data_IF_212337735434
#
_entry.id   IF_212337735434
#
_cell.length_a   1.000
_cell.length_b   1.000
_cell.length_c   1.000
_cell.angle_alpha   90.00
_cell.angle_beta   90.00
_cell.angle_gamma   90.00
#
_symmetry.space_group_name_H-M   'P 1'
#
loop_
_entity.id
_entity.type
_entity.pdbx_description
1 polymer ?
#
# COMPACT_ATOMS: atom_id res chain seq x y z
N UNK A 1 -7.48 21.25 -1.03
CA UNK A 1 -7.57 21.17 0.03
C UNK A 1 -6.37 20.17 0.45
N UNK A 2 -5.28 20.29 1.04
CA UNK A 2 -4.51 19.01 1.26
C UNK A 2 -4.44 18.95 2.54
N UNK A 3 -4.63 17.77 3.38
CA UNK A 3 -4.62 17.71 5.13
C UNK A 3 -3.25 16.41 5.16
N UNK A 4 -2.63 16.52 6.41
CA UNK A 4 -1.71 15.70 6.58
C UNK A 4 -2.00 15.04 7.55
N UNK A 5 -1.94 13.91 8.08
CA UNK A 5 -2.29 13.24 9.17
C UNK A 5 -1.69 12.02 10.02
N UNK A 6 -1.94 11.48 10.79
CA UNK A 6 -0.73 9.91 11.14
C UNK A 6 -1.79 8.85 11.40
N UNK A 7 -1.45 7.75 10.46
CA UNK A 7 -2.21 6.13 10.85
C UNK A 7 -3.54 6.25 10.81
N UNK A 8 -3.99 5.34 12.05
CA UNK A 8 -5.19 4.94 12.19
C UNK A 8 -6.43 5.90 12.36
N UNK A 9 -6.22 6.70 13.06
CA UNK A 9 -6.90 8.11 13.42
C UNK A 9 -7.02 9.13 12.86
N UNK A 10 -6.14 9.75 11.74
CA UNK A 10 -6.30 10.18 10.74
C UNK A 10 -6.76 9.75 9.47
N UNK A 11 -6.71 8.50 9.47
CA UNK A 11 -7.37 7.93 8.38
C UNK A 11 -8.88 7.78 8.50
N UNK A 12 -9.40 7.11 9.49
CA UNK A 12 -10.67 7.25 9.90
C UNK A 12 -11.26 8.57 10.24
N UNK A 13 -10.91 9.41 10.27
CA UNK A 13 -11.25 11.40 10.62
C UNK A 13 -11.26 11.87 9.40
N UNK A 14 -10.83 11.26 8.07
CA UNK A 14 -10.25 12.39 7.16
C UNK A 14 -11.24 11.99 6.07
N UNK A 15 -10.30 10.14 5.67
CA UNK A 15 -10.63 9.83 4.25
C UNK A 15 -12.07 9.85 3.81
N UNK A 16 -12.88 9.56 4.68
CA UNK A 16 -14.50 9.66 4.04
C UNK A 16 -15.07 11.13 3.19
N UNK A 17 -14.23 12.20 3.94
CA UNK A 17 -14.21 13.32 3.48
C UNK A 17 -13.03 13.76 2.18
N UNK A 18 -12.29 13.33 1.90
CA UNK A 18 -11.54 13.47 0.99
C UNK A 18 -11.55 12.54 -0.29
N UNK A 19 -11.26 12.92 -1.53
CA UNK A 19 -11.56 12.70 -3.07
C UNK A 19 -10.17 11.37 -3.05
N UNK A 20 -8.96 11.67 -2.18
CA UNK A 20 -7.59 11.49 -2.28
C UNK A 20 -7.58 11.07 -1.00
N UNK A 21 -6.96 9.74 -0.63
CA UNK A 21 -6.17 9.22 0.03
C UNK A 21 -4.22 9.15 -0.16
N UNK A 22 -3.46 9.33 0.25
CA UNK A 22 -2.52 9.14 -0.06
C UNK A 22 -1.83 8.18 1.29
N UNK A 23 -1.67 7.09 0.93
CA UNK A 23 -0.68 6.22 2.20
C UNK A 23 0.55 6.57 1.88
N UNK A 24 1.75 7.06 3.32
CA UNK A 24 3.04 6.74 2.92
C UNK A 24 3.46 5.92 4.19
N UNK A 25 4.20 4.78 3.21
CA UNK A 25 4.74 4.09 4.19
C UNK A 25 5.89 3.40 3.92
N UNK A 26 7.23 4.66 3.67
CA UNK A 26 8.47 4.83 2.99
C UNK A 26 9.19 3.03 3.45
N UNK A 27 8.91 2.72 4.43
CA UNK A 27 10.23 1.44 4.85
C UNK A 27 9.09 0.11 5.39
N UNK A 28 8.33 -0.57 4.62
CA UNK A 28 8.83 -0.36 3.41
C UNK A 28 7.59 -0.68 2.71
N UNK A 29 6.35 -0.33 2.77
CA UNK A 29 4.67 -1.25 2.47
C UNK A 29 4.38 -0.64 0.95
N UNK A 30 4.70 1.20 1.08
CA UNK A 30 4.40 1.98 -0.28
C UNK A 30 5.84 1.62 -1.45
N UNK A 31 6.97 1.59 -0.99
CA UNK A 31 7.91 1.21 -1.69
C UNK A 31 7.55 -0.35 -2.46
N UNK A 32 7.16 -1.31 -2.05
CA UNK A 32 6.75 -2.45 -2.22
C UNK A 32 5.79 -2.26 -3.48
N UNK A 33 4.73 -1.37 -2.72
CA UNK A 33 3.62 -1.34 -3.87
C UNK A 33 4.08 -0.55 -5.26
N UNK A 34 4.87 0.81 -5.12
CA UNK A 34 5.55 1.08 -6.53
C UNK A 34 5.99 0.22 -7.07
N UNK A 35 6.85 -0.80 -6.49
CA UNK A 35 7.94 -1.55 -7.17
C UNK A 35 7.15 -3.18 -7.64
N UNK A 36 6.00 -3.71 -7.22
CA UNK A 36 5.37 -4.88 -7.98
C UNK A 36 4.16 -4.02 -9.10
N UNK A 37 3.68 -2.99 -8.59
CA UNK A 37 2.83 -2.22 -9.72
C UNK A 37 3.74 -1.68 -11.29
N UNK A 38 4.96 -1.41 -11.07
CA UNK A 38 6.42 -0.73 -12.14
C UNK A 38 6.27 -1.90 -12.98
N UNK A 39 5.93 -3.31 -12.01
CA UNK A 39 6.47 -4.25 -13.11
C UNK A 39 4.93 -4.86 -13.41
N UNK A 40 4.09 -4.65 -13.40
CA UNK A 40 2.74 -4.86 -13.58
C UNK A 40 2.32 -6.05 -12.78
N UNK A 41 2.41 -6.59 -11.80
CA UNK A 41 2.04 -7.14 -11.07
C UNK A 41 0.62 -6.75 -10.37
N UNK A 42 -0.46 -7.47 -9.42
CA UNK A 42 -1.62 -7.19 -9.36
C UNK A 42 -1.63 -7.24 -7.83
N UNK A 43 -0.93 -6.43 -6.77
CA UNK A 43 -1.29 -6.15 -5.35
C UNK A 43 -2.41 -6.30 -4.64
N UNK A 44 -2.77 -6.90 -3.82
CA UNK A 44 -3.80 -6.96 -3.01
C UNK A 44 -3.28 -6.60 -1.32
N UNK A 45 -3.39 -5.91 -0.68
CA UNK A 45 -3.20 -5.70 0.45
C UNK A 45 -3.82 -6.09 1.65
N UNK A 46 -3.35 -6.81 2.49
CA UNK A 46 -3.94 -7.52 3.44
C UNK A 46 -3.53 -7.42 4.66
N UNK A 47 -4.55 -7.63 6.26
CA UNK A 47 -4.17 -6.34 7.38
C UNK A 47 -3.24 -7.61 7.99
N UNK A 48 -3.00 -8.70 8.01
CA UNK A 48 -3.03 -9.74 9.06
C UNK A 48 -1.88 -10.37 8.83
N UNK A 49 -1.11 -10.94 9.20
CA UNK A 49 0.23 -11.61 9.37
C UNK A 49 0.15 -13.11 10.10
N UNK A 50 -0.93 -14.17 9.19
CA UNK A 50 -1.66 -15.36 10.25
C UNK A 50 -2.08 -16.32 9.01
N UNK A 51 -3.07 -17.31 9.05
CA UNK A 51 -3.27 -18.09 8.14
C UNK A 51 -4.54 -17.69 7.64
N UNK A 52 -5.17 -17.23 7.67
CA UNK A 52 -6.05 -16.05 7.17
C UNK A 52 -5.53 -15.45 6.03
N UNK A 53 -4.19 -14.93 6.24
CA UNK A 53 -3.68 -13.65 4.51
C UNK A 53 -3.48 -14.96 3.64
N UNK A 54 -3.76 -16.78 4.38
CA UNK A 54 -3.25 -17.86 3.27
C UNK A 54 -4.59 -18.35 2.83
N UNK A 55 -5.53 -18.67 3.32
CA UNK A 55 -6.83 -18.49 2.78
C UNK A 55 -7.20 -17.03 1.99
N UNK A 56 -6.69 -15.86 2.12
CA UNK A 56 -7.08 -14.69 1.07
C UNK A 56 -6.43 -14.92 0.06
N UNK A 57 -5.06 -15.58 0.11
CA UNK A 57 -4.39 -15.43 -1.20
C UNK A 57 -4.88 -16.95 -1.62
N UNK A 58 -4.85 -17.46 -1.77
CA UNK A 58 -5.63 -19.11 -2.29
C UNK A 58 -7.06 -18.48 -3.14
N UNK A 59 -7.90 -17.79 -2.19
CA UNK A 59 -9.83 -17.44 -3.23
C UNK A 59 -9.18 -16.78 -4.10
N UNK A 60 -8.31 -15.64 -4.42
CA UNK A 60 -7.10 -15.06 -5.14
C UNK A 60 -6.98 -15.61 -6.53
N UNK A 61 -6.23 -16.72 -6.13
CA UNK A 61 -5.71 -17.39 -7.03
C UNK A 61 -4.13 -17.09 -6.92
N UNK A 62 -3.45 -16.18 -6.11
CA UNK A 62 -2.10 -15.15 -5.52
C UNK A 62 -1.68 -15.58 -5.07
N UNK A 63 0.23 -15.48 -5.28
CA UNK A 63 0.82 -16.12 -4.42
C UNK A 63 0.93 -14.42 -3.26
N UNK A 64 1.38 -15.52 -1.94
CA UNK A 64 1.15 -14.61 -0.45
C UNK A 64 2.67 -14.35 -0.31
N UNK A 65 2.97 -13.34 0.07
CA UNK A 65 4.20 -12.93 0.30
C UNK A 65 4.54 -13.05 1.75
N UNK A 66 6.40 -13.34 1.97
CA UNK A 66 6.32 -13.82 3.58
C UNK A 66 5.83 -13.18 4.21
N UNK A 67 5.62 -13.82 5.43
CA UNK A 67 5.73 -12.98 6.57
C UNK A 67 6.87 -12.31 6.98
N UNK A 68 8.24 -12.88 7.19
CA UNK A 68 9.42 -12.70 7.19
C UNK A 68 10.06 -11.58 6.35
N UNK A 69 10.20 -10.82 6.07
CA UNK A 69 11.48 -10.12 5.53
C UNK A 69 12.21 -10.84 4.63
N UNK A 70 12.29 -10.71 3.68
CA UNK A 70 13.88 -12.23 2.14
C UNK A 70 14.48 -11.19 1.37
N UNK A 71 15.48 -10.71 0.90
CA UNK A 71 15.72 -10.38 -0.31
C UNK A 71 15.17 -11.87 -1.41
N UNK A 72 14.86 -13.05 -1.12
CA UNK A 72 15.29 -14.24 -2.24
C UNK A 72 13.77 -14.43 -2.57
N UNK A 73 13.21 -14.15 -1.76
CA UNK A 73 11.12 -14.83 -1.89
C UNK A 73 10.32 -13.62 -1.85
N UNK A 74 9.33 -13.34 -2.49
CA UNK A 74 8.56 -12.29 -2.09
C UNK A 74 7.80 -11.87 -0.44
N UNK A 75 8.35 -10.75 -0.38
CA UNK A 75 8.33 -10.35 1.28
C UNK A 75 7.65 -9.27 1.19
N UNK A 76 7.42 -8.00 1.97
CA UNK A 76 8.00 -6.84 2.89
C UNK A 76 9.02 -6.00 2.53
N UNK A 77 9.63 -6.87 1.43
CA UNK A 77 10.85 -6.24 1.10
C UNK A 77 11.20 -5.98 -0.27
N UNK A 78 11.14 -4.63 -0.65
CA UNK A 78 11.54 -3.71 -1.87
C UNK A 78 12.55 -4.80 -2.66
N UNK A 79 13.51 -5.22 -2.22
CA UNK A 79 14.24 -5.78 -3.11
C UNK A 79 13.77 -7.74 -3.84
N UNK A 80 12.74 -7.53 -2.81
CA UNK A 80 11.99 -8.91 -3.21
C UNK A 80 11.18 -8.94 -4.36
N UNK A 81 10.97 -7.60 -4.62
CA UNK A 81 9.89 -7.72 -5.21
C UNK A 81 9.83 -7.00 -6.62
N UNK A 82 11.38 -6.29 -7.24
CA UNK A 82 12.23 -6.16 -8.13
C UNK A 82 12.24 -6.32 -9.20
N UNK A 83 12.08 -8.57 -9.04
CA UNK A 83 11.50 -8.76 -10.79
C UNK A 83 10.71 -9.56 -10.56
N UNK A 84 9.87 -9.03 -9.89
CA UNK A 84 8.16 -10.10 -10.06
C UNK A 84 7.60 -9.81 -11.52
N UNK A 85 7.20 -11.08 -11.94
CA UNK A 85 6.84 -10.98 -13.20
C UNK A 85 5.43 -10.18 -13.35
N UNK A 86 5.05 -9.30 -14.32
CA UNK A 86 3.90 -8.83 -15.35
C UNK A 86 2.68 -9.89 -14.80
N UNK A 87 1.77 -9.58 -14.60
CA UNK A 87 0.59 -10.04 -14.29
C UNK A 87 0.50 -11.58 -13.02
N UNK A 88 1.34 -11.14 -12.21
CA UNK A 88 1.61 -11.53 -11.04
C UNK A 88 0.63 -10.97 -9.63
N UNK A 89 -0.13 -12.18 -9.28
CA UNK A 89 -1.03 -11.75 -8.36
C UNK A 89 -0.48 -11.75 -6.92
N UNK A 90 0.04 -10.97 -6.08
CA UNK A 90 0.65 -11.23 -4.68
C UNK A 90 -0.65 -10.31 -3.52
N UNK A 91 -0.46 -11.05 -2.89
CA UNK A 91 -0.90 -10.31 -1.31
C UNK A 91 0.06 -10.33 -0.47
N UNK A 92 0.33 -9.14 -0.06
CA UNK A 92 0.87 -8.46 0.85
C UNK A 92 0.76 -8.14 2.16
N UNK A 93 0.86 -8.77 3.51
CA UNK A 93 0.46 -8.62 4.34
C UNK A 93 1.38 -7.28 5.33
N UNK A 94 0.82 -6.40 5.20
CA UNK A 94 1.13 -5.37 6.14
C UNK A 94 -0.04 -4.96 7.14
N UNK A 95 1.25 -4.70 8.76
CA UNK A 95 -0.35 -3.81 9.77
C UNK A 95 -0.24 -2.77 10.05
N UNK A 96 0.51 -1.86 9.16
CA UNK A 96 0.61 -0.61 8.63
C UNK A 96 0.19 -0.60 7.36
N UNK A 97 0.87 -0.11 6.16
CA UNK A 97 0.46 0.40 5.13
C UNK A 97 -0.66 -0.27 4.33
N UNK A 98 -0.88 -1.71 4.36
CA UNK A 98 -1.82 -2.38 4.30
C UNK A 98 -3.36 -2.13 4.78
N UNK A 99 -2.85 -2.22 6.24
CA UNK A 99 -4.53 -1.82 6.89
C UNK A 99 -5.17 -0.73 6.48
N UNK A 100 -3.94 0.75 6.60
CA UNK A 100 -4.56 2.07 5.92
C UNK A 100 -4.85 1.89 5.36
N UNK A 101 -4.57 1.36 4.10
CA UNK A 101 -4.97 1.33 3.09
C UNK A 101 -6.47 0.63 2.49
N UNK A 102 -7.12 -0.31 3.65
CA UNK A 102 -8.13 -1.12 3.59
C UNK A 102 -9.32 0.01 4.37
N UNK A 103 -8.57 0.58 5.37
CA UNK A 103 -9.23 1.75 5.97
C UNK A 103 -9.53 3.07 5.12
N UNK A 104 -9.56 2.63 4.36
CA UNK A 104 -9.86 4.36 3.54
C UNK A 104 -11.14 4.39 3.00
N UNK A 105 -11.82 5.20 2.53
CA UNK A 105 -13.12 5.33 2.73
C UNK A 105 -13.31 6.50 1.70
N UNK A 106 -11.83 7.00 0.95
CA UNK A 106 -11.85 7.87 -0.50
C UNK A 106 -11.98 6.78 -1.49
N UNK A 107 -12.39 8.23 -2.65
CA UNK A 107 -12.64 7.43 -3.95
C UNK A 107 -11.48 7.27 -4.69
N UNK A 108 -10.53 7.43 -4.36
CA UNK A 108 -9.04 6.82 -4.88
C UNK A 108 -8.31 6.82 -3.51
N UNK A 109 -7.44 5.50 -3.29
CA UNK A 109 -5.91 5.45 -2.36
C UNK A 109 -5.10 4.91 -3.49
N UNK A 110 -3.77 5.95 -2.74
CA UNK A 110 -3.02 5.82 -3.63
C UNK A 110 -1.29 5.48 -2.61
N UNK A 111 -0.68 4.89 -2.67
CA UNK A 111 0.62 4.41 -2.03
C UNK A 111 1.58 5.47 -2.52
N UNK A 112 2.41 6.04 -1.48
CA UNK A 112 3.38 7.34 -1.91
C UNK A 112 4.91 6.66 -1.72
N UNK A 113 5.95 7.04 -2.04
CA UNK A 113 7.01 6.83 -1.10
C UNK A 113 8.05 7.83 -2.25
N UNK A 114 9.56 7.40 -1.59
CA UNK A 114 10.41 8.64 -2.29
C UNK A 114 11.02 8.21 -4.14
N UNK A 115 9.82 6.58 -4.63
CA UNK A 115 10.25 6.00 -5.61
C UNK A 115 9.43 7.04 -6.76
N UNK A 116 7.98 7.48 -6.14
CA UNK A 116 7.23 8.04 -7.16
C UNK A 116 6.51 9.43 -6.72
N UNK A 117 6.63 9.92 -5.70
CA UNK A 117 6.19 11.22 -5.31
C UNK A 117 6.08 12.72 -6.48
N UNK A 118 6.68 12.11 -7.11
CA UNK A 118 6.36 13.06 -8.28
C UNK A 118 5.48 12.75 -9.28
N UNK A 119 5.21 11.55 -9.50
CA UNK A 119 3.95 11.04 -10.28
C UNK A 119 3.02 11.21 -8.93
N UNK A 120 2.86 10.62 -8.32
CA UNK A 120 1.52 10.73 -7.76
C UNK A 120 1.30 12.29 -7.35
N UNK A 121 2.13 13.55 -7.21
CA UNK A 121 1.60 14.85 -7.17
C UNK A 121 0.95 15.10 -8.75
N UNK A 122 1.58 14.87 -9.49
CA UNK A 122 1.17 15.26 -11.04
C UNK A 122 -0.39 14.63 -11.59
N UNK A 123 -0.45 13.31 -10.82
CA UNK A 123 -2.04 12.51 -10.59
C UNK A 123 -3.00 13.51 -9.59
N UNK A 124 -2.58 14.07 -8.60
CA UNK A 124 -3.04 14.61 -7.88
C UNK A 124 -3.19 15.73 -8.24
N UNK A 125 -2.43 17.06 -9.08
CA UNK A 125 -3.07 17.88 -9.28
C UNK A 125 -3.78 17.76 -10.63
N UNK A 126 -3.91 16.63 -11.63
CA UNK A 126 -4.57 16.36 -12.90
C UNK A 126 -6.20 16.26 -11.75
N UNK A 127 -6.73 15.51 -11.36
CA UNK A 127 -7.39 15.13 -11.02
C UNK A 127 -8.38 15.83 -9.90
N UNK A 128 -7.31 16.71 -8.56
CA UNK A 128 -8.12 18.21 -7.96
C UNK A 128 -8.61 17.53 -6.61
N UNK A 129 -9.58 18.15 -6.20
CA UNK A 129 -10.22 17.85 -5.05
C UNK A 129 -9.48 17.82 -3.59
N UNK A 130 -10.27 17.24 -2.81
CA UNK A 130 -9.59 17.44 -1.38
C UNK A 130 -8.90 16.26 -1.00
N UNK A 131 -7.49 15.97 -0.48
CA UNK A 131 -6.59 14.77 -0.39
C UNK A 131 -5.99 15.10 0.83
N UNK A 132 -5.95 13.72 1.27
CA UNK A 132 -5.38 13.77 2.76
C UNK A 132 -3.96 12.70 2.59
N UNK A 133 -2.98 13.08 3.52
CA UNK A 133 -1.65 12.47 3.34
C UNK A 133 -1.51 11.94 4.60
N UNK A 134 -1.40 10.76 4.69
CA UNK A 134 -1.48 9.76 5.68
C UNK A 134 -0.38 9.47 6.08
N UNK A 135 0.62 9.66 7.05
CA UNK A 135 1.92 8.74 7.36
C UNK A 135 1.39 7.49 8.30
N UNK A 136 2.29 6.13 8.07
CA UNK A 136 1.52 5.44 8.26
C UNK A 136 2.03 4.83 9.60
N UNK A 137 3.47 5.70 10.20
CA UNK A 137 3.82 5.38 11.51
C UNK A 137 4.82 4.02 11.65
N UNK A 138 4.44 3.86 13.14
CA UNK A 138 5.42 2.46 13.72
C UNK A 138 4.92 2.02 14.38
N UNK A 139 4.58 0.80 14.68
CA UNK A 139 3.43 0.40 15.78
C UNK A 139 4.62 -0.10 16.85
N UNK A 140 4.86 0.57 17.84
CA UNK A 140 5.62 -0.04 18.60
C UNK A 140 5.62 -1.61 19.41
#
# INVERSE_FOLDING_TARGET
MINFEWGKHGIRKYSASSDITVIVDILSFSSCVDIAISNGALLYPYRYKDDSAVEYAESLNAELASFKRSAEIFSLSPVSLKNIPSGTKIVLPSPNGSELSLLSESRITICACLRNFNAVGEYINTIGGNVTVIAAGEKW
#
